data_IF_257991662487
#
_entry.id   IF_257991662487
#
_cell.length_a   1.000
_cell.length_b   1.000
_cell.length_c   1.000
_cell.angle_alpha   90.00
_cell.angle_beta   90.00
_cell.angle_gamma   90.00
#
_symmetry.space_group_name_H-M   'P 1'
#
loop_
_entity.id
_entity.type
_entity.pdbx_description
1 polymer ?
#
# COMPACT_ATOMS: atom_id res chain seq x y z
N UNK A 1 3.85 14.46 47.22
CA UNK A 1 3.95 14.64 45.77
C UNK A 1 3.72 16.09 45.98
N UNK A 2 4.08 17.22 46.20
CA UNK A 2 3.67 18.66 46.20
C UNK A 2 3.68 19.49 44.57
N UNK A 3 2.55 19.48 44.69
CA UNK A 3 1.85 20.63 43.29
C UNK A 3 2.50 21.28 43.54
N UNK A 4 3.57 22.13 42.48
CA UNK A 4 3.60 23.16 41.97
C UNK A 4 2.68 24.19 41.42
N UNK A 5 2.44 25.87 42.47
CA UNK A 5 1.36 26.38 41.78
C UNK A 5 1.48 26.86 40.26
N UNK A 6 0.71 27.05 39.86
CA UNK A 6 0.84 27.31 38.09
C UNK A 6 2.16 28.57 38.05
N UNK A 7 2.14 29.70 39.02
CA UNK A 7 2.94 30.96 38.81
C UNK A 7 4.61 29.79 38.84
N UNK A 8 4.60 29.07 39.50
CA UNK A 8 6.01 28.39 39.81
C UNK A 8 6.31 27.66 38.33
N UNK A 9 5.82 27.12 38.16
CA UNK A 9 5.83 26.63 36.59
C UNK A 9 6.36 27.46 35.56
N UNK A 10 5.24 28.71 35.11
CA UNK A 10 5.11 30.08 34.56
C UNK A 10 6.76 30.65 35.01
N UNK A 11 7.15 30.73 35.80
CA UNK A 11 8.42 30.92 36.42
C UNK A 11 9.73 30.72 36.09
N UNK A 12 9.63 29.57 36.33
CA UNK A 12 11.08 28.28 35.79
C UNK A 12 10.73 27.90 34.26
N UNK A 13 9.58 28.19 33.89
CA UNK A 13 9.35 27.98 32.11
C UNK A 13 9.93 28.90 31.48
N UNK A 14 10.03 30.53 32.19
CA UNK A 14 10.53 31.82 31.47
C UNK A 14 11.74 31.48 31.92
N UNK A 15 12.70 31.27 33.27
CA UNK A 15 13.71 31.15 33.45
C UNK A 15 14.78 30.01 32.39
N UNK A 16 13.80 29.21 32.14
CA UNK A 16 14.59 27.57 31.18
C UNK A 16 14.93 28.91 29.43
N UNK A 17 14.01 29.19 29.38
CA UNK A 17 13.57 30.38 28.15
C UNK A 17 14.63 31.12 27.94
N UNK A 18 15.27 31.88 28.65
CA UNK A 18 15.84 32.94 29.00
C UNK A 18 17.71 32.30 28.64
N UNK A 19 17.78 31.39 29.70
CA UNK A 19 18.85 30.15 29.97
C UNK A 19 18.91 29.76 28.79
N UNK A 20 18.16 29.37 28.05
CA UNK A 20 19.02 28.42 26.85
C UNK A 20 18.46 28.89 25.21
N UNK A 21 17.94 30.58 25.72
CA UNK A 21 17.44 31.22 24.34
C UNK A 21 18.22 31.06 22.93
N UNK A 22 19.30 30.89 22.82
CA UNK A 22 20.50 31.09 21.90
C UNK A 22 19.67 29.22 21.14
N UNK A 23 20.04 28.16 22.24
CA UNK A 23 19.76 27.15 21.55
C UNK A 23 18.43 26.39 21.36
N UNK A 24 17.28 27.11 21.49
CA UNK A 24 16.28 27.05 21.07
C UNK A 24 15.85 27.82 20.05
N UNK A 25 15.84 28.92 19.88
CA UNK A 25 15.91 30.18 18.07
C UNK A 25 17.24 28.98 17.69
N UNK A 26 18.63 28.70 17.65
CA UNK A 26 19.07 27.83 16.70
C UNK A 26 18.20 26.46 16.03
N UNK A 27 17.54 26.05 17.12
CA UNK A 27 17.24 24.57 16.86
C UNK A 27 15.83 24.83 16.35
N UNK A 28 15.26 25.78 16.20
CA UNK A 28 13.96 26.73 15.33
C UNK A 28 14.08 26.95 13.97
N UNK A 29 15.25 27.74 13.85
CA UNK A 29 15.95 28.14 12.54
C UNK A 29 16.51 26.98 11.68
N UNK A 30 16.82 25.78 12.35
CA UNK A 30 17.37 24.65 11.55
C UNK A 30 16.29 23.83 11.38
N UNK A 31 15.11 23.55 12.08
CA UNK A 31 13.99 22.92 12.10
C UNK A 31 13.31 24.09 10.67
N UNK A 32 13.23 25.20 10.41
CA UNK A 32 12.59 26.51 9.21
C UNK A 32 13.70 26.02 8.38
N UNK A 33 15.01 25.90 8.41
CA UNK A 33 15.92 25.76 7.54
C UNK A 33 15.59 24.09 6.15
N UNK A 34 15.54 22.98 7.50
CA UNK A 34 15.08 21.60 6.61
C UNK A 34 13.82 21.67 6.32
N UNK A 35 12.76 22.26 6.72
CA UNK A 35 11.53 22.76 6.69
C UNK A 35 11.41 22.96 4.90
N UNK A 36 11.88 24.11 4.84
CA UNK A 36 12.19 24.94 3.54
C UNK A 36 12.91 24.27 2.07
N UNK A 37 14.09 23.21 2.24
CA UNK A 37 14.66 22.65 1.98
C UNK A 37 13.30 21.38 1.56
N UNK A 38 12.66 20.81 2.48
CA UNK A 38 11.44 19.96 2.06
C UNK A 38 10.57 20.44 1.17
N UNK A 39 10.28 21.69 1.04
CA UNK A 39 9.26 22.68 0.60
C UNK A 39 9.57 22.66 -1.24
N UNK A 40 11.22 23.03 -0.88
CA UNK A 40 11.52 23.41 -2.49
C UNK A 40 11.51 21.62 -2.60
N UNK A 41 12.38 20.51 -2.48
CA UNK A 41 12.56 19.59 -3.02
C UNK A 41 11.34 18.58 -3.25
N UNK A 42 9.80 19.18 -3.07
CA UNK A 42 8.43 18.72 -2.85
C UNK A 42 7.61 19.56 -3.80
N UNK A 43 7.47 20.56 -4.03
CA UNK A 43 6.92 21.96 -4.58
C UNK A 43 7.74 22.59 -5.80
N UNK A 44 8.84 22.55 -5.83
CA UNK A 44 9.55 23.27 -6.58
C UNK A 44 10.62 22.73 -7.76
N UNK A 45 10.68 21.87 -7.40
CA UNK A 45 11.77 20.83 -7.92
C UNK A 45 11.62 19.52 -7.21
N UNK A 46 10.45 18.68 -7.42
CA UNK A 46 10.15 17.46 -7.07
C UNK A 46 11.00 16.24 -7.46
N UNK A 47 11.75 16.52 -8.02
CA UNK A 47 12.24 15.71 -9.23
C UNK A 47 11.29 14.70 -9.73
N UNK A 48 11.55 13.98 -11.01
CA UNK A 48 10.84 13.06 -11.74
C UNK A 48 11.21 11.82 -11.73
N UNK A 49 10.31 10.84 -11.62
CA UNK A 49 10.14 9.70 -11.89
C UNK A 49 9.46 8.55 -13.53
N UNK A 50 10.45 7.71 -13.91
CA UNK A 50 9.75 7.13 -15.08
C UNK A 50 8.59 6.13 -14.82
N UNK A 51 7.35 6.48 -15.50
CA UNK A 51 6.63 5.24 -15.27
C UNK A 51 6.46 4.71 -16.51
N UNK A 52 6.09 3.81 -17.21
CA UNK A 52 5.39 3.05 -18.37
C UNK A 52 3.90 3.00 -18.44
N UNK A 53 3.32 3.42 -19.61
CA UNK A 53 2.10 3.31 -20.20
C UNK A 53 1.74 3.21 -21.35
N UNK A 54 0.75 2.16 -21.15
CA UNK A 54 0.33 1.35 -22.17
C UNK A 54 -0.02 2.95 -23.34
N UNK A 55 0.78 2.34 -25.04
CA UNK A 55 -0.38 3.41 -25.53
C UNK A 55 -0.89 3.16 -26.77
N UNK A 56 -0.52 1.65 -27.43
CA UNK A 56 -1.57 0.92 -28.33
C UNK A 56 -1.24 -0.49 -27.47
N UNK A 57 -2.38 -1.18 -27.81
CA UNK A 57 -2.61 -2.78 -27.96
C UNK A 57 -3.04 -3.42 -29.17
N UNK A 58 -3.06 -4.89 -29.39
CA UNK A 58 -3.94 -5.60 -30.34
C UNK A 58 -4.00 -6.80 -29.91
N UNK A 59 -4.83 -7.43 -29.37
CA UNK A 59 -5.62 -8.71 -29.84
C UNK A 59 -5.28 -9.74 -30.93
N UNK A 60 -5.11 -10.57 -30.76
CA UNK A 60 -5.72 -11.77 -31.69
C UNK A 60 -6.39 -13.01 -31.52
N UNK A 61 -7.57 -13.18 -31.82
CA UNK A 61 -7.94 -14.83 -31.28
C UNK A 61 -8.87 -15.35 -32.62
N UNK A 62 -8.30 -16.72 -31.96
CA UNK A 62 -8.36 -17.36 -33.03
C UNK A 62 -9.13 -18.75 -32.19
N UNK A 63 -9.80 -19.20 -33.11
CA UNK A 63 -11.01 -20.57 -32.81
C UNK A 63 -11.41 -21.70 -34.10
N UNK A 64 -11.97 -22.61 -34.02
CA UNK A 64 -12.35 -23.52 -34.68
C UNK A 64 -13.50 -24.05 -34.50
N UNK A 65 -14.44 -23.51 -35.57
CA UNK A 65 -15.68 -24.20 -35.99
C UNK A 65 -15.64 -25.59 -36.58
N UNK A 66 -16.94 -26.37 -36.03
CA UNK A 66 -16.45 -27.42 -36.73
C UNK A 66 -18.05 -28.34 -36.62
N UNK A 67 -18.46 -28.87 -37.92
CA UNK A 67 -19.79 -29.26 -37.97
C UNK A 67 -19.66 -30.94 -38.88
N UNK A 68 -20.68 -31.78 -38.76
CA UNK A 68 -20.75 -32.67 -40.06
C UNK A 68 -22.13 -33.26 -40.15
N UNK A 69 -22.19 -33.11 -41.70
CA UNK A 69 -23.71 -33.98 -42.45
C UNK A 69 -24.40 -35.16 -42.37
N UNK A 70 -25.17 -35.16 -42.25
CA UNK A 70 -25.86 -36.74 -42.48
C UNK A 70 -26.07 -36.87 -43.56
N UNK A 71 -24.91 -38.53 -43.95
CA UNK A 71 -25.03 -38.70 -45.46
C UNK A 71 -25.88 -40.02 -45.31
N UNK A 72 -25.90 -40.99 -44.10
CA UNK A 72 -27.10 -42.49 -44.20
C UNK A 72 -28.08 -41.59 -43.74
N UNK A 73 -29.08 -42.69 -45.11
CA UNK A 73 -30.29 -42.83 -43.87
C UNK A 73 -30.70 -43.63 -42.62
N UNK A 74 -30.88 -42.74 -41.38
CA UNK A 74 -31.38 -43.29 -40.46
C UNK A 74 -32.88 -42.93 -39.85
N UNK A 75 -33.30 -42.80 -38.52
CA UNK A 75 -34.66 -42.74 -38.11
C UNK A 75 -35.25 -41.11 -37.13
N UNK A 76 -33.69 -40.51 -36.82
CA UNK A 76 -33.43 -39.46 -36.29
C UNK A 76 -33.62 -38.36 -36.57
N UNK A 77 -32.73 -38.79 -37.75
CA UNK A 77 -32.09 -37.32 -38.64
C UNK A 77 -31.99 -37.67 -40.47
N UNK A 78 -32.53 -36.60 -41.15
CA UNK A 78 -32.80 -36.56 -41.79
C UNK A 78 -31.07 -36.41 -43.01
N UNK A 79 -30.86 -37.42 -44.23
CA UNK A 79 -30.06 -36.48 -45.11
C UNK A 79 -30.03 -35.23 -45.41
N UNK A 80 -28.65 -34.47 -45.22
CA UNK A 80 -28.60 -33.13 -45.42
C UNK A 80 -28.78 -32.40 -44.00
N UNK A 81 -28.97 -32.92 -42.69
CA UNK A 81 -28.67 -32.27 -41.52
C UNK A 81 -27.25 -32.23 -41.00
N UNK A 82 -27.16 -31.24 -41.01
CA UNK A 82 -25.54 -30.27 -40.50
C UNK A 82 -26.02 -30.52 -39.21
N UNK A 83 -24.68 -31.28 -38.63
CA UNK A 83 -24.85 -31.84 -37.10
C UNK A 83 -23.78 -30.31 -36.53
N UNK A 84 -24.14 -29.47 -35.57
CA UNK A 84 -22.86 -28.41 -35.52
C UNK A 84 -23.22 -28.23 -33.95
N UNK A 85 -22.18 -27.91 -33.39
CA UNK A 85 -22.00 -27.23 -32.01
C UNK A 85 -21.79 -28.64 -30.83
N UNK A 86 -21.40 -29.54 -31.14
CA UNK A 86 -21.80 -31.22 -30.89
C UNK A 86 -19.71 -31.75 -30.46
N UNK A 87 -19.64 -32.08 -29.37
CA UNK A 87 -18.52 -32.60 -28.59
C UNK A 87 -18.27 -33.88 -29.71
N UNK A 88 -19.26 -34.48 -30.03
CA UNK A 88 -19.30 -36.46 -30.58
C UNK A 88 -20.18 -36.28 -31.67
N UNK A 89 -19.24 -36.61 -32.51
CA UNK A 89 -20.50 -37.11 -33.99
C UNK A 89 -20.70 -38.53 -33.99
N UNK A 90 -21.42 -38.86 -35.39
CA UNK A 90 -21.54 -40.45 -35.63
C UNK A 90 -20.61 -41.24 -36.66
N UNK A 91 -19.16 -41.59 -37.07
CA UNK A 91 -18.94 -42.12 -37.69
C UNK A 91 -19.54 -43.23 -38.79
N UNK A 92 -20.51 -43.28 -38.68
CA UNK A 92 -20.92 -44.35 -39.46
C UNK A 92 -22.22 -43.20 -40.65
N UNK A 93 -22.80 -42.38 -39.93
CA UNK A 93 -24.06 -41.45 -40.42
C UNK A 93 -23.94 -40.25 -41.13
N UNK A 94 -22.39 -39.46 -40.23
CA UNK A 94 -21.73 -38.05 -40.32
C UNK A 94 -20.39 -38.75 -40.17
N UNK A 95 -19.69 -39.33 -41.35
CA UNK A 95 -17.94 -40.15 -41.40
C UNK A 95 -17.39 -38.62 -41.54
N UNK A 96 -17.60 -37.45 -42.35
CA UNK A 96 -16.78 -36.43 -42.82
C UNK A 96 -17.15 -35.34 -41.97
N UNK A 97 -16.35 -34.91 -41.05
CA UNK A 97 -16.17 -33.95 -40.27
C UNK A 97 -15.30 -32.06 -41.09
N UNK A 98 -16.48 -31.61 -41.29
CA UNK A 98 -16.25 -29.83 -41.77
C UNK A 98 -15.32 -29.20 -40.66
N UNK A 99 -14.36 -28.56 -41.08
CA UNK A 99 -14.13 -27.80 -39.89
C UNK A 99 -13.36 -26.28 -40.40
N UNK A 100 -14.12 -25.44 -39.64
CA UNK A 100 -13.02 -24.17 -40.46
C UNK A 100 -12.20 -23.34 -38.94
N UNK A 101 -11.32 -22.76 -39.45
CA UNK A 101 -10.40 -22.16 -38.63
C UNK A 101 -11.30 -20.74 -38.90
N UNK A 102 -10.50 -19.78 -37.82
CA UNK A 102 -11.05 -18.28 -37.78
C UNK A 102 -10.56 -17.76 -37.63
N UNK A 103 -9.59 -16.55 -37.90
CA UNK A 103 -8.48 -15.82 -36.90
C UNK A 103 -9.53 -13.97 -36.90
N UNK A 104 -9.54 -13.23 -35.96
CA UNK A 104 -9.89 -11.81 -35.75
C UNK A 104 -8.72 -11.30 -34.88
N UNK A 105 -8.53 -10.19 -35.61
CA UNK A 105 -7.92 -9.12 -34.19
C UNK A 105 -8.53 -7.74 -34.23
N UNK A 106 -8.07 -7.08 -33.20
CA UNK A 106 -8.59 -5.59 -32.93
C UNK A 106 -7.25 -5.28 -32.28
N UNK A 107 -7.05 -3.93 -32.92
CA UNK A 107 -6.73 -3.40 -32.90
C UNK A 107 -6.80 -1.70 -33.23
N UNK A 108 -6.57 -0.31 -33.03
CA UNK A 108 -6.86 1.16 -33.06
C UNK A 108 -6.67 1.25 -34.59
N UNK A 109 -5.49 1.07 -35.29
CA UNK A 109 -5.55 1.26 -36.83
C UNK A 109 -4.31 0.01 -36.92
N UNK A 110 -5.26 -0.60 -38.46
CA UNK A 110 -3.37 -1.06 -39.14
C UNK A 110 -3.82 -0.99 -40.41
N UNK A 111 -2.66 -1.31 -41.12
CA UNK A 111 -2.89 -1.70 -43.13
C UNK A 111 -1.98 -2.66 -43.45
N UNK A 112 -2.05 -3.24 -44.22
CA UNK A 112 -1.76 -4.50 -45.25
C UNK A 112 -1.46 -5.67 -44.45
N UNK A 113 -2.44 -6.17 -44.04
CA UNK A 113 -2.13 -7.46 -42.93
C UNK A 113 -2.95 -8.28 -43.98
N UNK A 114 -1.89 -9.38 -44.18
CA UNK A 114 -2.19 -10.52 -44.65
C UNK A 114 -2.76 -12.06 -43.35
N UNK A 115 -3.16 -12.35 -42.70
CA UNK A 115 -3.33 -13.49 -42.51
C UNK A 115 -3.51 -15.07 -43.26
N UNK A 116 -2.90 -15.82 -42.72
CA UNK A 116 -2.17 -17.10 -43.27
C UNK A 116 -2.33 -18.55 -42.37
N UNK A 117 -2.94 -19.27 -43.20
CA UNK A 117 -3.02 -20.56 -42.15
C UNK A 117 -2.40 -21.74 -43.03
N UNK A 118 -1.76 -22.63 -42.18
CA UNK A 118 -1.07 -23.57 -42.92
C UNK A 118 -1.83 -25.27 -41.80
N UNK A 119 -2.62 -25.45 -42.14
CA UNK A 119 -3.30 -26.73 -41.38
C UNK A 119 -2.91 -28.09 -42.22
N UNK A 120 -2.64 -29.12 -41.17
CA UNK A 120 -2.29 -30.50 -41.19
C UNK A 120 -2.63 -31.12 -40.32
N UNK A 121 -2.99 -32.62 -40.82
CA UNK A 121 -3.51 -33.48 -39.69
C UNK A 121 -1.97 -34.55 -39.44
N UNK A 122 -2.18 -34.71 -37.95
CA UNK A 122 -0.98 -35.47 -37.58
C UNK A 122 -1.91 -36.64 -37.10
N UNK A 123 -1.41 -37.84 -37.25
CA UNK A 123 -1.34 -38.85 -36.98
C UNK A 123 -0.15 -39.69 -36.26
N UNK A 124 -0.44 -40.13 -34.99
CA UNK A 124 1.24 -40.46 -34.62
C UNK A 124 0.99 -41.44 -33.20
N UNK A 125 1.82 -42.63 -32.90
CA UNK A 125 1.90 -43.55 -31.75
C UNK A 125 2.67 -42.70 -30.87
N UNK A 126 2.43 -42.94 -29.64
CA UNK A 126 3.43 -42.44 -28.97
C UNK A 126 3.43 -43.34 -27.42
N UNK A 127 4.52 -43.21 -26.74
CA UNK A 127 4.69 -43.98 -25.41
C UNK A 127 3.77 -43.38 -24.23
N UNK A 128 3.52 -44.28 -22.94
CA UNK A 128 2.63 -43.88 -22.15
C UNK A 128 2.78 -42.29 -21.65
N UNK A 129 4.20 -42.14 -21.41
CA UNK A 129 4.65 -40.69 -20.77
C UNK A 129 4.85 -39.49 -21.66
N UNK A 130 3.78 -39.89 -23.15
CA UNK A 130 4.21 -38.65 -24.56
C UNK A 130 5.70 -38.48 -25.15
N UNK A 131 6.63 -38.93 -24.13
CA UNK A 131 8.65 -38.52 -24.41
C UNK A 131 8.51 -39.01 -26.11
N UNK A 132 8.02 -40.07 -26.20
CA UNK A 132 8.59 -41.22 -27.32
C UNK A 132 7.46 -41.43 -28.07
N UNK A 133 8.00 -40.66 -29.34
CA UNK A 133 6.97 -41.22 -30.37
C UNK A 133 7.61 -42.06 -31.41
N UNK A 134 6.49 -43.40 -31.50
CA UNK A 134 7.27 -44.42 -32.59
C UNK A 134 7.13 -44.31 -33.82
N UNK A 135 5.60 -43.92 -34.01
CA UNK A 135 5.43 -43.50 -35.47
C UNK A 135 5.14 -41.76 -35.88
N UNK A 136 4.85 -41.39 -37.04
CA UNK A 136 4.00 -39.99 -36.68
C UNK A 136 3.89 -39.85 -38.53
N UNK A 137 2.59 -39.88 -38.94
CA UNK A 137 2.31 -40.33 -40.28
C UNK A 137 1.79 -38.06 -40.28
N UNK A 138 1.63 -37.28 -41.39
CA UNK A 138 1.62 -35.83 -41.79
C UNK A 138 0.57 -35.75 -43.22
N UNK A 139 -0.65 -35.24 -43.18
CA UNK A 139 -1.23 -34.74 -44.19
C UNK A 139 -1.34 -33.41 -44.27
N UNK A 140 -1.11 -32.77 -45.47
CA UNK A 140 -1.60 -31.43 -45.34
C UNK A 140 -2.85 -31.18 -45.85
N UNK A 141 -3.84 -30.32 -45.06
CA UNK A 141 -5.12 -30.21 -45.36
C UNK A 141 -5.82 -28.98 -46.03
N UNK A 142 -4.50 -27.73 -45.81
CA UNK A 142 -5.37 -26.36 -46.54
C UNK A 142 -3.92 -25.71 -45.97
N UNK A 143 -3.74 -25.03 -46.99
CA UNK A 143 -2.56 -23.72 -46.95
C UNK A 143 -3.69 -22.82 -47.38
N UNK A 144 -3.62 -21.59 -46.80
CA UNK A 144 -4.43 -20.12 -47.56
C UNK A 144 -3.98 -19.07 -46.63
N UNK A 145 -4.15 -17.91 -47.50
CA UNK A 145 -3.71 -16.84 -47.17
C UNK A 145 -4.45 -15.49 -47.39
N UNK A 146 -5.59 -14.68 -46.05
CA UNK A 146 -6.62 -13.85 -46.60
C UNK A 146 -5.68 -12.36 -46.38
N UNK A 147 -5.52 -11.78 -47.56
CA UNK A 147 -5.02 -10.35 -47.39
C UNK A 147 -5.72 -9.06 -47.41
N UNK A 148 -5.23 -7.91 -46.84
CA UNK A 148 -6.05 -7.18 -46.66
C UNK A 148 -7.05 -7.39 -45.38
N UNK A 149 -6.64 -7.65 -44.20
CA UNK A 149 -8.09 -8.34 -43.30
C UNK A 149 -7.78 -6.59 -42.82
N UNK A 150 -8.87 -6.22 -42.78
CA UNK A 150 -9.49 -5.37 -41.39
C UNK A 150 -9.44 -5.66 -40.29
N UNK A 151 -9.20 -4.05 -39.42
CA UNK A 151 -8.80 -4.52 -37.96
C UNK A 151 -10.85 -5.42 -37.14
N UNK A 152 -11.34 -5.92 -36.83
CA UNK A 152 -12.20 -6.39 -36.30
C UNK A 152 -12.87 -7.24 -37.82
N UNK A 153 -12.27 -7.73 -38.70
CA UNK A 153 -12.33 -8.98 -39.78
C UNK A 153 -12.25 -10.08 -39.44
N UNK A 154 -13.02 -11.46 -39.85
CA UNK A 154 -12.69 -12.67 -39.83
C UNK A 154 -11.72 -13.02 -41.23
N UNK A 155 -11.04 -13.79 -40.90
CA UNK A 155 -9.86 -14.24 -41.93
C UNK A 155 -10.40 -16.08 -41.32
N UNK A 156 -10.75 -16.61 -42.18
CA UNK A 156 -11.08 -18.07 -42.26
C UNK A 156 -10.05 -18.63 -43.42
N UNK A 157 -10.08 -20.13 -42.78
CA UNK A 157 -9.88 -21.41 -43.36
C UNK A 157 -10.49 -22.53 -43.70
N UNK A 158 -10.61 -23.36 -44.53
CA UNK A 158 -11.61 -24.42 -44.27
C UNK A 158 -11.09 -25.85 -44.98
N UNK A 159 -11.41 -26.43 -44.37
CA UNK A 159 -10.70 -27.94 -44.73
C UNK A 159 -11.53 -29.35 -44.21
N UNK A 160 -11.77 -30.48 -44.81
CA UNK A 160 -13.09 -31.51 -44.28
C UNK A 160 -12.15 -33.03 -43.68
N UNK A 161 -12.85 -33.48 -43.16
CA UNK A 161 -11.74 -34.80 -42.60
C UNK A 161 -12.85 -36.11 -42.52
N UNK A 162 -12.42 -37.26 -42.97
CA UNK A 162 -13.16 -38.26 -43.02
C UNK A 162 -12.57 -39.03 -41.80
N UNK A 163 -13.04 -38.61 -40.85
CA UNK A 163 -12.63 -39.45 -39.49
C UNK A 163 -12.82 -41.16 -39.56
N UNK A 164 -13.66 -41.74 -40.76
CA UNK A 164 -13.47 -43.80 -40.86
C UNK A 164 -12.47 -43.70 -41.76
N UNK A 165 -11.61 -42.37 -43.01
CA UNK A 165 -10.50 -42.76 -43.57
C UNK A 165 -8.90 -42.64 -42.95
N UNK A 166 -9.19 -41.99 -41.25
CA UNK A 166 -8.01 -41.71 -40.64
C UNK A 166 -7.78 -42.94 -39.89
N UNK A 167 -8.97 -43.72 -39.66
CA UNK A 167 -8.95 -44.74 -38.69
C UNK A 167 -8.41 -45.95 -39.44
N UNK A 168 -8.64 -45.94 -40.72
CA UNK A 168 -8.46 -46.84 -41.82
C UNK A 168 -7.20 -46.79 -41.65
N UNK A 169 -6.54 -45.59 -42.10
CA UNK A 169 -5.00 -45.15 -42.02
C UNK A 169 -4.01 -45.27 -41.30
N UNK A 170 -4.56 -45.49 -39.92
CA UNK A 170 -4.12 -45.48 -38.27
C UNK A 170 -3.76 -46.79 -38.46
N UNK A 171 -4.58 -47.80 -38.63
CA UNK A 171 -4.75 -49.33 -38.63
C UNK A 171 -3.66 -50.31 -39.79
N UNK A 172 -3.92 -49.28 -41.04
CA UNK A 172 -2.89 -49.99 -42.16
C UNK A 172 -1.24 -49.34 -41.60
N UNK A 173 -1.23 -48.31 -40.83
CA UNK A 173 0.57 -48.24 -40.47
C UNK A 173 0.66 -49.30 -39.23
N UNK A 174 -0.44 -49.67 -38.36
CA UNK A 174 -0.32 -50.62 -37.49
C UNK A 174 -0.07 -51.89 -37.97
N UNK A 175 -0.71 -52.54 -38.67
CA UNK A 175 -1.13 -53.87 -39.53
C UNK A 175 0.70 -53.53 -40.25
N UNK A 176 1.02 -52.64 -40.97
CA UNK A 176 2.57 -53.35 -42.02
C UNK A 176 3.78 -52.78 -40.33
N UNK A 177 3.72 -52.48 -39.60
CA UNK A 177 4.48 -52.03 -38.05
C UNK A 177 4.23 -53.69 -37.56
N UNK A 178 3.06 -54.25 -37.46
CA UNK A 178 3.22 -55.49 -36.85
C UNK A 178 3.41 -55.67 -35.44
N UNK A 179 3.01 -54.22 -35.41
CA UNK A 179 3.05 -53.71 -33.55
C UNK A 179 2.43 -52.03 -33.46
N UNK A 180 1.43 -51.68 -32.78
CA UNK A 180 0.90 -50.77 -31.84
C UNK A 180 1.91 -50.45 -30.23
N UNK A 181 3.07 -50.18 -29.97
CA UNK A 181 3.50 -50.52 -28.85
C UNK A 181 2.96 -49.03 -27.65
N UNK A 182 2.22 -48.19 -28.01
CA UNK A 182 2.07 -46.80 -27.35
C UNK A 182 0.55 -46.81 -27.67
N UNK A 183 0.10 -45.86 -27.72
CA UNK A 183 -1.32 -44.78 -28.03
C UNK A 183 -1.28 -44.10 -29.13
N UNK A 184 -2.31 -43.89 -29.95
CA UNK A 184 -2.04 -43.40 -31.31
C UNK A 184 -3.36 -42.30 -31.46
N UNK A 185 -2.24 -41.18 -31.43
CA UNK A 185 -3.20 -39.84 -31.00
C UNK A 185 -3.43 -39.41 -33.00
N UNK A 186 -4.63 -38.60 -33.03
CA UNK A 186 -5.26 -38.12 -34.13
C UNK A 186 -5.47 -36.68 -33.60
N UNK A 187 -4.94 -35.67 -34.34
CA UNK A 187 -5.47 -34.02 -34.21
C UNK A 187 -5.12 -33.41 -35.67
N UNK A 188 -5.53 -32.33 -35.74
CA UNK A 188 -4.84 -31.32 -36.89
C UNK A 188 -4.27 -30.09 -35.88
N UNK A 189 -3.03 -29.78 -36.70
CA UNK A 189 -2.18 -28.69 -36.23
C UNK A 189 -2.66 -27.74 -37.35
N UNK A 190 -2.95 -26.34 -36.68
CA UNK A 190 -2.79 -25.29 -37.80
C UNK A 190 -2.12 -24.31 -37.16
N UNK A 191 -1.13 -23.61 -37.62
CA UNK A 191 -0.04 -22.68 -38.01
C UNK A 191 -1.05 -21.40 -38.05
N UNK A 192 -1.11 -20.36 -37.49
CA UNK A 192 -1.75 -19.24 -37.79
C UNK A 192 -1.00 -17.92 -37.66
N UNK A 193 -0.27 -17.45 -39.03
CA UNK A 193 0.58 -16.56 -39.15
C UNK A 193 -0.50 -15.16 -39.17
N UNK A 194 0.02 -13.76 -38.62
CA UNK A 194 -1.08 -12.21 -38.79
C UNK A 194 0.41 -11.53 -38.99
N UNK A 195 0.59 -11.18 -40.51
CA UNK A 195 1.66 -10.45 -40.99
C UNK A 195 1.12 -9.15 -41.31
N UNK A 196 1.92 -7.53 -40.95
CA UNK A 196 1.45 -6.36 -41.54
C UNK A 196 1.77 -5.43 -40.58
N UNK A 197 1.24 -4.17 -41.01
CA UNK A 197 1.19 -2.45 -40.23
C UNK A 197 0.49 -2.69 -38.79
N UNK A 198 0.31 -2.79 -37.64
CA UNK A 198 -0.36 -3.00 -36.89
C UNK A 198 0.05 -1.84 -35.96
N UNK A 199 -1.24 -0.94 -35.35
CA UNK A 199 -0.75 0.48 -34.80
C UNK A 199 0.15 1.27 -35.64
N UNK A 200 0.68 1.15 -36.45
CA UNK A 200 1.55 1.78 -37.30
C UNK A 200 2.45 1.30 -37.28
N UNK A 201 2.79 -0.08 -36.63
CA UNK A 201 4.42 -0.62 -36.66
C UNK A 201 4.41 -1.76 -37.05
N UNK A 202 5.32 -2.50 -38.06
CA UNK A 202 5.64 -3.68 -38.48
C UNK A 202 5.05 -4.73 -37.72
N UNK A 203 4.70 -5.35 -37.60
CA UNK A 203 3.96 -6.62 -36.70
C UNK A 203 4.21 -7.79 -37.41
N UNK A 204 4.62 -8.97 -36.60
CA UNK A 204 4.33 -9.93 -36.92
C UNK A 204 4.30 -11.21 -36.15
N UNK A 205 2.93 -11.89 -36.07
CA UNK A 205 2.35 -12.45 -35.13
C UNK A 205 2.33 -14.00 -35.49
N UNK A 206 2.81 -15.37 -34.57
CA UNK A 206 2.25 -16.26 -35.04
C UNK A 206 2.13 -17.10 -33.90
N UNK A 207 1.09 -18.06 -34.44
CA UNK A 207 0.58 -19.41 -32.90
C UNK A 207 0.20 -20.26 -34.13
N UNK A 208 0.70 -21.18 -33.47
CA UNK A 208 -0.52 -22.97 -33.32
C UNK A 208 -1.26 -23.04 -32.95
N UNK A 209 -2.14 -23.68 -33.15
CA UNK A 209 -3.45 -24.35 -32.22
C UNK A 209 -3.79 -25.37 -32.61
N UNK A 210 -4.40 -26.42 -32.12
CA UNK A 210 -4.51 -28.36 -31.73
C UNK A 210 -5.83 -28.51 -31.97
N UNK A 211 -6.53 -28.95 -32.77
CA UNK A 211 -7.94 -29.65 -33.02
C UNK A 211 -7.78 -31.14 -32.64
N UNK A 212 -7.72 -31.40 -31.14
CA UNK A 212 -7.97 -33.15 -31.14
C UNK A 212 -8.97 -33.89 -31.68
N UNK A 213 -8.43 -34.90 -32.11
CA UNK A 213 -10.10 -36.19 -32.34
C UNK A 213 -9.51 -37.25 -32.15
N UNK A 214 -10.62 -38.42 -31.22
CA UNK A 214 -10.59 -38.87 -30.45
C UNK A 214 -11.47 -39.83 -31.16
N UNK A 215 -11.20 -41.76 -31.16
CA UNK A 215 -11.89 -42.06 -32.08
C UNK A 215 -12.61 -43.53 -31.82
N UNK A 216 -13.71 -43.68 -30.66
CA UNK A 216 -14.85 -44.35 -30.40
C UNK A 216 -15.44 -45.75 -31.41
N UNK A 217 -14.39 -46.13 -32.51
CA UNK A 217 -15.10 -46.49 -33.64
C UNK A 217 -16.28 -46.43 -34.56
N UNK A 218 -17.62 -46.65 -33.46
CA UNK A 218 -18.75 -45.86 -33.93
C UNK A 218 -19.29 -44.19 -34.08
N UNK A 219 -18.70 -43.44 -32.67
CA UNK A 219 -18.26 -42.33 -32.53
C UNK A 219 -17.33 -41.50 -32.90
N UNK A 220 -17.01 -40.27 -32.96
CA UNK A 220 -15.28 -39.50 -33.05
C UNK A 220 -15.37 -38.43 -31.90
N UNK A 221 -14.73 -38.12 -30.86
CA UNK A 221 -15.05 -36.65 -30.29
C UNK A 221 -14.15 -36.17 -30.65
N UNK A 222 -14.14 -34.47 -31.25
CA UNK A 222 -13.96 -33.73 -31.07
C UNK A 222 -13.29 -32.75 -29.63
N UNK A 223 -11.88 -32.66 -29.27
CA UNK A 223 -11.56 -32.11 -28.66
C UNK A 223 -11.05 -30.33 -28.63
N UNK A 224 -12.24 -29.15 -29.21
CA UNK A 224 -11.56 -28.32 -29.34
C UNK A 224 -10.90 -27.41 -28.13
N UNK A 225 -9.72 -26.47 -28.04
CA UNK A 225 -9.33 -25.81 -27.03
C UNK A 225 -9.94 -24.59 -27.13
N UNK A 226 -10.86 -24.15 -27.75
CA UNK A 226 -11.93 -23.16 -27.72
C UNK A 226 -11.27 -21.77 -28.45
N UNK A 227 -11.53 -20.87 -27.83
CA UNK A 227 -11.25 -19.03 -28.60
C UNK A 227 -9.89 -18.74 -27.92
N UNK A 228 -8.94 -18.80 -28.55
CA UNK A 228 -7.43 -18.53 -28.37
C UNK A 228 -7.34 -17.03 -28.69
N UNK A 229 -7.52 -15.99 -27.58
CA UNK A 229 -7.02 -15.03 -27.20
C UNK A 229 -5.38 -14.54 -27.35
N UNK A 230 -5.08 -13.78 -27.43
CA UNK A 230 -3.70 -13.32 -26.95
C UNK A 230 -3.52 -11.48 -26.99
N UNK A 231 -2.89 -10.82 -26.33
CA UNK A 231 -2.96 -9.47 -26.40
C UNK A 231 -1.21 -9.59 -25.98
N UNK A 232 -1.12 -8.15 -27.06
CA UNK A 232 0.15 -7.79 -27.23
C UNK A 232 -0.11 -6.33 -26.60
N UNK A 233 0.66 -5.36 -25.52
CA UNK A 233 0.30 -4.35 -25.23
C UNK A 233 2.01 -3.64 -25.50
N UNK A 234 2.10 -2.14 -25.80
CA UNK A 234 2.98 -1.49 -26.41
C UNK A 234 3.15 -0.59 -25.01
N UNK A 235 4.28 -0.37 -24.34
CA UNK A 235 4.32 0.58 -23.09
C UNK A 235 5.11 1.63 -23.92
N UNK A 236 5.08 3.16 -23.44
CA UNK A 236 5.76 4.23 -23.54
C UNK A 236 6.74 4.27 -22.15
N UNK A 237 7.81 4.60 -22.06
CA UNK A 237 8.45 5.58 -21.21
C UNK A 237 7.97 6.63 -20.84
N UNK A 238 7.17 6.84 -20.04
CA UNK A 238 6.90 8.67 -19.56
C UNK A 238 7.47 9.27 -18.48
N UNK A 239 8.52 10.36 -18.55
CA UNK A 239 8.71 10.69 -17.45
C UNK A 239 7.78 11.76 -16.90
N UNK A 240 7.54 11.76 -15.12
CA UNK A 240 6.36 12.12 -14.93
C UNK A 240 6.61 13.04 -13.55
N UNK A 241 6.22 13.87 -12.87
CA UNK A 241 6.74 14.63 -11.54
C UNK A 241 6.48 13.54 -10.58
N UNK A 242 7.62 13.53 -9.69
CA UNK A 242 7.15 12.35 -8.33
C UNK A 242 6.46 13.10 -7.59
N UNK A 243 5.58 12.59 -7.10
CA UNK A 243 4.18 12.16 -6.43
C UNK A 243 4.41 12.24 -4.83
N UNK A 244 4.86 12.55 -3.40
CA UNK A 244 5.11 13.02 -2.62
C UNK A 244 3.66 12.50 -1.69
N UNK A 245 3.66 11.42 -0.48
CA UNK A 245 2.87 11.65 0.21
C UNK A 245 3.11 12.11 1.32
N UNK A 246 1.87 12.45 2.30
CA UNK A 246 1.29 13.74 2.86
C UNK A 246 2.20 13.88 4.19
N UNK A 247 2.93 13.41 4.58
CA UNK A 247 3.76 13.51 5.88
C UNK A 247 5.37 14.34 4.83
N UNK A 248 5.62 14.61 3.90
CA UNK A 248 6.64 15.52 3.04
C UNK A 248 5.76 16.54 2.31
N UNK A 249 4.76 16.54 1.73
CA UNK A 249 3.77 17.63 1.17
C UNK A 249 3.18 18.40 2.25
N UNK A 250 2.92 17.86 3.51
CA UNK A 250 2.30 18.89 4.49
C UNK A 250 3.42 19.06 5.44
N UNK A 251 4.08 18.28 5.78
CA UNK A 251 5.01 18.43 6.89
C UNK A 251 6.10 19.16 6.64
N UNK A 252 6.68 19.34 6.00
CA UNK A 252 8.15 20.63 5.29
C UNK A 252 7.21 21.97 4.78
N UNK A 253 6.02 21.99 4.44
CA UNK A 253 5.57 23.99 4.68
C UNK A 253 5.39 23.83 6.41
N UNK A 254 4.62 23.05 7.23
CA UNK A 254 4.41 23.37 8.80
C UNK A 254 5.60 23.04 9.52
N UNK A 255 6.59 22.50 9.61
CA UNK A 255 7.72 22.62 9.78
C UNK A 255 8.62 24.17 9.91
N UNK A 256 8.57 24.77 8.30
CA UNK A 256 9.18 25.84 8.04
C UNK A 256 8.25 27.06 8.61
N UNK A 257 6.89 26.60 8.41
CA UNK A 257 6.20 28.19 9.39
C UNK A 257 6.46 28.32 11.13
N UNK A 258 6.29 26.57 11.50
CA UNK A 258 6.45 26.46 13.12
C UNK A 258 7.53 27.28 13.48
N UNK A 259 8.78 26.22 12.86
CA UNK A 259 10.32 27.38 12.89
C UNK A 259 10.41 28.53 13.15
N UNK A 260 10.06 29.10 11.83
CA UNK A 260 10.36 30.36 11.83
C UNK A 260 9.19 31.51 12.85
N UNK A 261 7.80 31.37 12.87
CA UNK A 261 7.33 31.79 13.77
C UNK A 261 7.43 31.83 15.13
N UNK A 262 7.82 30.44 15.84
CA UNK A 262 8.62 30.32 17.21
C UNK A 262 9.67 31.12 16.95
N UNK A 263 10.71 31.30 16.17
CA UNK A 263 11.81 31.81 16.34
C UNK A 263 11.66 33.50 16.41
N UNK A 264 10.17 33.75 15.94
CA UNK A 264 10.12 34.94 15.60
C UNK A 264 9.26 35.60 16.96
N UNK A 265 8.49 34.91 17.65
CA UNK A 265 7.88 35.06 18.80
C UNK A 265 8.63 35.34 20.00
N UNK A 266 9.81 34.01 19.79
CA UNK A 266 10.76 34.15 21.12
C UNK A 266 11.49 35.90 20.91
N UNK A 267 12.03 35.76 19.65
CA UNK A 267 13.08 37.29 19.68
C UNK A 267 12.06 38.18 19.87
N UNK A 268 10.87 38.45 19.44
CA UNK A 268 9.51 39.52 19.82
C UNK A 268 9.56 39.31 21.01
N UNK A 269 9.48 38.71 22.21
CA UNK A 269 8.82 38.62 23.86
C UNK A 269 10.46 38.43 24.95
N UNK A 270 11.14 38.25 23.92
CA UNK A 270 13.13 38.57 24.81
C UNK A 270 13.11 40.11 24.60
N UNK A 271 12.79 40.78 23.29
CA UNK A 271 12.63 42.37 22.86
C UNK A 271 12.08 43.28 24.40
N UNK A 272 10.69 42.25 24.56
CA UNK A 272 10.18 43.27 25.40
C UNK A 272 10.44 42.52 26.66
N UNK A 273 11.52 41.94 27.24
CA UNK A 273 11.92 41.73 28.32
C UNK A 273 11.50 40.33 29.06
N UNK A 274 10.09 39.83 28.25
CA UNK A 274 9.46 39.23 29.79
C UNK A 274 9.76 37.56 29.71
N UNK A 275 10.93 37.52 29.37
CA UNK A 275 11.60 35.95 30.03
C UNK A 275 12.55 36.80 31.59
N UNK A 276 12.72 38.12 31.11
CA UNK A 276 13.81 38.41 31.94
C UNK A 276 14.06 38.31 33.35
N UNK A 277 13.94 37.31 34.46
CA UNK A 277 13.90 37.47 36.04
C UNK A 277 14.33 38.64 36.62
N UNK A 278 13.14 39.10 37.18
CA UNK A 278 13.47 40.72 37.89
C UNK A 278 14.95 40.24 39.44
N UNK A 279 15.53 40.57 40.43
CA UNK A 279 15.83 40.11 41.44
C UNK A 279 15.20 39.43 42.16
N UNK A 280 14.55 40.40 42.76
CA UNK A 280 12.81 39.15 43.90
C UNK A 280 12.41 37.95 43.16
N UNK A 281 12.68 37.88 41.79
CA UNK A 281 11.92 36.53 41.65
C UNK A 281 12.81 35.26 41.16
N UNK A 282 14.18 35.58 40.87
CA UNK A 282 15.49 35.02 40.86
C UNK A 282 15.45 34.68 42.22
N UNK A 283 15.60 35.37 43.44
CA UNK A 283 15.92 35.36 44.92
C UNK A 283 14.66 34.26 45.65
N UNK A 284 13.27 34.69 45.27
CA UNK A 284 12.31 33.67 44.90
C UNK A 284 12.49 32.23 45.01
N UNK A 285 12.75 32.01 43.70
CA UNK A 285 13.17 30.51 43.46
C UNK A 285 14.43 29.59 43.92
N UNK A 286 15.09 31.07 44.19
CA UNK A 286 16.75 30.31 45.02
C UNK A 286 15.88 29.46 46.66
N UNK A 287 15.06 30.60 46.67
CA UNK A 287 14.56 30.11 48.45
C UNK A 287 13.57 29.23 48.40
N UNK A 288 13.15 28.52 47.40
CA UNK A 288 12.18 27.50 46.94
C UNK A 288 12.57 26.28 46.30
N UNK A 289 14.11 26.61 45.83
CA UNK A 289 14.54 25.37 46.10
C UNK A 289 15.22 25.34 46.44
N UNK A 290 16.01 26.10 48.17
CA UNK A 290 16.66 25.79 49.40
C UNK A 290 15.80 25.21 50.04
N UNK A 291 14.84 25.68 50.19
CA UNK A 291 13.30 25.23 51.41
C UNK A 291 12.85 23.86 50.37
N UNK A 292 13.11 23.42 49.60
CA UNK A 292 12.68 21.73 49.07
C UNK A 292 14.04 20.58 48.95
N UNK A 293 15.25 21.46 49.19
CA UNK A 293 16.71 21.02 49.35
C UNK A 293 16.62 20.61 50.72
N UNK A 294 16.51 21.47 51.74
CA UNK A 294 16.84 21.24 52.95
C UNK A 294 15.17 21.08 54.02
N UNK A 295 14.25 20.44 53.31
CA UNK A 295 13.23 20.04 54.08
C UNK A 295 13.11 18.88 54.95
N UNK A 296 13.80 18.25 55.27
CA UNK A 296 14.28 17.46 55.71
C UNK A 296 14.71 17.77 57.36
N UNK A 297 15.72 19.13 57.06
CA UNK A 297 16.04 19.81 58.05
C UNK A 297 15.41 20.56 58.91
N UNK A 298 14.22 21.33 58.52
CA UNK A 298 13.60 22.23 58.51
C UNK A 298 12.23 21.61 59.22
N UNK A 299 11.84 22.43 60.94
CA UNK A 299 10.66 21.90 61.32
C UNK A 299 9.70 23.31 61.69
N UNK A 300 8.12 22.94 61.76
CA UNK A 300 7.58 23.92 62.16
C UNK A 300 7.32 23.71 63.71
N UNK A 301 7.65 24.95 64.20
CA UNK A 301 7.40 25.06 65.80
C UNK A 301 7.44 26.53 66.28
N UNK A 302 6.01 26.60 67.01
CA UNK A 302 6.11 28.01 67.70
C UNK A 302 7.07 28.27 68.69
N UNK A 303 8.11 29.63 68.43
CA UNK A 303 9.15 29.76 69.47
C UNK A 303 8.02 30.67 70.74
N UNK A 304 8.42 30.43 71.87
CA UNK A 304 8.29 31.11 73.11
C UNK A 304 8.65 32.71 72.57
N UNK A 305 7.47 33.56 73.65
CA UNK A 305 8.30 35.44 73.39
C UNK A 305 10.37 34.91 73.81
N UNK A 306 10.56 34.67 74.57
CA UNK A 306 12.16 34.78 75.27
C UNK A 306 12.51 34.31 74.48
N UNK A 307 12.90 33.64 73.19
CA UNK A 307 13.44 33.33 71.99
C UNK A 307 13.72 34.06 71.49
N UNK A 308 12.62 34.99 71.31
CA UNK A 308 12.29 36.37 70.18
C UNK A 308 12.54 37.33 71.06
N UNK A 309 13.11 37.53 71.93
CA UNK A 309 13.38 39.06 72.69
C UNK A 309 15.39 38.58 73.04
N UNK A 310 15.83 37.76 72.65
CA UNK A 310 17.37 36.96 72.10
C UNK A 310 17.90 37.94 71.23
N UNK A 311 19.51 38.31 71.62
CA UNK A 311 20.15 39.11 70.16
C UNK A 311 19.59 38.60 69.18
N UNK A 312 19.53 38.80 67.66
CA UNK A 312 19.33 38.02 66.66
C UNK A 312 20.36 38.35 65.67
N UNK A 313 20.68 37.78 64.88
CA UNK A 313 21.43 37.51 63.68
C UNK A 313 21.22 37.29 62.54
N UNK A 314 21.06 38.38 61.30
CA UNK A 314 20.10 37.38 59.79
C UNK A 314 21.08 36.87 59.15
N UNK A 315 20.82 35.96 58.23
CA UNK A 315 21.36 34.91 57.42
C UNK A 315 21.29 35.16 55.92
N UNK A 316 22.19 34.98 54.72
CA UNK A 316 21.99 35.68 53.42
C UNK A 316 21.02 34.94 52.75
N UNK A 317 21.00 34.06 53.08
CA UNK A 317 20.00 32.59 52.46
C UNK A 317 19.59 31.69 53.67
N UNK A 318 18.40 30.43 52.82
CA UNK A 318 17.91 29.68 53.74
C UNK A 318 19.10 28.32 53.81
N UNK A 319 20.17 28.25 52.84
CA UNK A 319 20.94 27.72 52.99
C UNK A 319 22.30 28.10 53.87
N UNK A 320 22.24 29.12 54.07
CA UNK A 320 23.32 29.50 55.43
C UNK A 320 23.00 29.08 56.47
N UNK A 321 21.66 29.66 56.76
CA UNK A 321 20.91 28.90 58.12
C UNK A 321 21.00 27.66 58.54
N UNK A 322 20.65 26.79 57.11
CA UNK A 322 20.25 25.45 57.30
C UNK A 322 22.22 24.53 57.61
N UNK A 323 22.58 25.37 56.72
CA UNK A 323 24.46 24.73 57.04
C UNK A 323 25.28 25.36 58.17
N UNK A 324 24.54 26.13 58.74
CA UNK A 324 25.03 26.95 60.33
C UNK A 324 24.29 25.72 61.42
N UNK A 325 23.26 25.76 60.80
CA UNK A 325 22.18 24.92 62.25
C UNK A 325 23.03 23.68 62.51
N UNK A 326 23.78 23.26 60.97
CA UNK A 326 24.01 22.06 61.35
C UNK A 326 25.55 21.60 61.84
N UNK A 327 26.16 22.73 61.84
CA UNK A 327 27.58 23.12 62.03
C UNK A 327 27.16 22.97 63.85
N UNK A 328 26.50 23.51 64.24
CA UNK A 328 26.24 23.40 65.94
C UNK A 328 25.15 22.50 66.31
N UNK A 329 24.77 21.60 65.89
CA UNK A 329 23.61 20.06 66.22
C UNK A 329 22.54 20.72 66.24
N UNK A 330 22.02 21.60 65.79
CA UNK A 330 20.64 22.61 66.06
C UNK A 330 19.90 22.78 64.87
N UNK A 331 18.58 22.38 64.78
CA UNK A 331 17.56 22.73 63.94
C UNK A 331 16.70 23.61 63.82
N UNK A 332 16.70 23.82 62.33
CA UNK A 332 15.91 25.07 62.09
C UNK A 332 14.10 25.27 62.13
N UNK A 333 13.96 26.16 62.88
CA UNK A 333 12.37 26.17 63.12
C UNK A 333 11.80 27.25 62.21
N UNK A 334 10.82 26.47 61.52
CA UNK A 334 9.99 27.50 60.98
C UNK A 334 8.87 28.44 61.79
N UNK A 335 9.00 29.22 62.24
CA UNK A 335 8.15 30.17 62.84
C UNK A 335 6.77 29.96 61.65
N UNK A 336 5.45 29.53 62.59
CA UNK A 336 4.13 29.79 61.10
C UNK A 336 3.13 30.70 61.74
N UNK A 337 3.59 31.77 62.42
CA UNK A 337 3.18 33.16 63.09
C UNK A 337 4.35 34.60 61.60
N UNK A 338 5.01 34.30 61.80
CA UNK A 338 6.09 35.57 60.66
C UNK A 338 6.42 34.47 59.93
N UNK A 339 6.71 33.21 59.48
CA UNK A 339 6.76 32.58 58.06
C UNK A 339 8.56 32.71 58.08
N UNK A 340 9.29 32.96 59.38
CA UNK A 340 10.84 33.52 59.14
C UNK A 340 11.09 32.11 60.01
N UNK A 341 12.18 31.72 59.44
CA UNK A 341 13.64 30.80 59.68
C UNK A 341 14.47 31.00 60.84
N UNK A 342 14.52 30.15 62.15
CA UNK A 342 14.71 30.38 62.97
C UNK A 342 16.45 28.88 63.36
N UNK A 343 17.12 29.40 63.62
CA UNK A 343 18.49 28.40 64.11
C UNK A 343 19.08 29.18 65.90
N UNK A 344 19.00 28.34 66.71
CA UNK A 344 19.05 29.28 68.33
C UNK A 344 20.11 28.24 68.96
N UNK A 345 21.24 28.76 69.29
CA UNK A 345 22.68 28.65 69.07
C UNK A 345 23.06 29.31 70.02
N UNK A 346 23.18 29.01 71.57
CA UNK A 346 23.52 29.85 72.77
C UNK A 346 22.96 30.54 73.38
N UNK A 347 23.06 32.11 73.15
CA UNK A 347 22.77 33.04 73.73
C UNK A 347 21.63 33.68 72.23
N UNK A 348 22.04 33.57 71.46
CA UNK A 348 21.70 34.33 70.06
C UNK A 348 20.65 33.31 69.25
N UNK A 349 20.16 34.36 68.32
CA UNK A 349 19.13 33.19 67.43
C UNK A 349 19.40 33.67 66.21
N UNK A 350 19.66 33.06 65.49
CA UNK A 350 19.97 33.10 63.53
C UNK A 350 18.96 33.11 63.13
N UNK A 351 18.61 34.44 62.17
CA UNK A 351 16.63 33.87 61.46
C UNK A 351 17.65 34.30 59.75
N UNK A 352 16.43 33.49 59.01
CA UNK A 352 16.78 34.12 57.22
C UNK A 352 14.78 34.25 57.59
N UNK A 353 14.58 35.49 56.58
CA UNK A 353 12.97 35.81 56.38
C UNK A 353 13.47 35.55 54.65
N UNK A 354 12.34 34.82 54.16
CA UNK A 354 11.99 34.63 52.91
C UNK A 354 12.08 35.77 51.91
N UNK A 355 12.08 35.76 50.84
CA UNK A 355 11.61 36.65 49.69
C UNK A 355 10.39 36.91 50.03
N UNK A 356 9.38 38.11 49.69
CA UNK A 356 7.89 37.62 49.33
C UNK A 356 7.83 37.20 48.25
N UNK A 357 6.77 36.39 47.55
CA UNK A 357 6.16 36.00 46.37
C UNK A 357 5.53 36.55 45.74
N UNK A 358 6.23 36.83 44.27
CA UNK A 358 6.15 37.50 43.76
C UNK A 358 4.30 38.15 43.08
N UNK A 359 3.78 39.15 43.37
CA UNK A 359 2.67 39.84 43.50
C UNK A 359 2.06 39.81 41.95
N UNK A 360 0.73 39.14 41.88
CA UNK A 360 -0.09 38.80 40.30
C UNK A 360 -0.39 39.72 39.78
N UNK A 361 -0.51 40.94 40.68
CA UNK A 361 -1.39 42.04 40.26
C UNK A 361 -0.53 43.11 39.59
N UNK A 362 0.70 42.73 38.78
CA UNK A 362 1.82 43.46 37.66
C UNK A 362 0.99 42.71 36.45
N UNK A 363 -0.15 42.28 36.10
CA UNK A 363 -0.87 41.97 34.99
C UNK A 363 -2.56 42.20 34.73
N UNK A 364 -2.43 43.36 35.96
CA UNK A 364 -4.21 43.67 35.65
C UNK A 364 -4.46 44.79 35.44
N UNK A 365 -2.91 45.73 35.10
CA UNK A 365 -3.49 47.24 34.67
C UNK A 365 -3.46 46.61 32.94
N UNK A 366 -5.16 46.26 32.72
CA UNK A 366 -4.87 46.42 31.88
C UNK A 366 -5.72 47.97 31.03
N UNK A 367 -5.39 48.31 29.83
CA UNK A 367 -5.20 49.92 29.46
C UNK A 367 -6.90 49.91 29.13
N UNK A 368 -7.05 50.84 30.37
CA UNK A 368 -8.59 51.32 31.16
C UNK A 368 -7.61 52.60 30.22
N UNK A 369 -7.00 52.82 29.07
CA UNK A 369 -6.74 54.33 28.40
C UNK A 369 -8.10 54.94 27.89
N UNK A 370 -8.94 55.81 28.41
CA UNK A 370 -10.00 56.39 27.74
C UNK A 370 -9.81 56.74 26.05
N UNK A 371 -10.62 56.33 25.74
CA UNK A 371 -10.62 57.09 24.06
C UNK A 371 -11.84 58.54 24.32
N UNK A 372 -11.06 59.80 23.39
CA UNK A 372 -11.16 60.84 23.19
C UNK A 372 -12.65 61.21 23.37
N UNK A 373 -13.10 61.78 24.50
CA UNK A 373 -14.85 62.55 24.34
C UNK A 373 -14.90 63.44 22.88
N UNK A 374 -15.72 63.33 22.37
CA UNK A 374 -16.21 64.31 21.42
C UNK A 374 -17.69 63.95 21.36
N UNK A 375 -18.40 65.42 21.69
CA UNK A 375 -19.79 65.94 21.68
C UNK A 375 -20.02 65.93 20.61
N UNK A 376 -21.19 65.22 20.09
CA UNK A 376 -22.31 65.59 19.62
C UNK A 376 -23.69 64.66 19.77
N UNK A 377 -24.86 65.14 19.14
CA UNK A 377 -26.07 64.75 19.80
C UNK A 377 -26.72 64.07 18.94
N UNK A 378 -27.33 62.85 19.54
CA UNK A 378 -28.93 62.93 19.65
C UNK A 378 -29.79 61.88 20.10
N UNK A 379 -31.15 61.87 20.89
CA UNK A 379 -32.18 60.70 20.77
C UNK A 379 -32.29 59.71 20.47
N UNK A 380 -32.10 58.53 21.36
CA UNK A 380 -33.78 58.13 21.88
C UNK A 380 -34.65 56.93 21.21
N UNK A 381 -35.26 56.10 21.34
CA UNK A 381 -36.01 55.30 22.42
C UNK A 381 -35.93 54.00 21.83
N UNK A 382 -36.51 52.72 23.12
CA UNK A 382 -36.79 52.76 24.71
C UNK A 382 -37.50 51.46 24.99
N UNK A 383 -37.99 51.07 25.72
CA UNK A 383 -38.61 49.69 26.31
C UNK A 383 -38.09 48.28 25.95
N UNK A 384 -38.19 48.19 27.32
CA UNK A 384 -38.22 46.23 27.72
C UNK A 384 -39.42 45.36 26.54
N UNK A 385 -38.74 43.99 26.85
CA UNK A 385 -39.65 43.17 26.52
C UNK A 385 -39.31 41.87 26.90
N UNK A 386 -40.46 41.04 27.37
CA UNK A 386 -39.63 38.73 27.26
C UNK A 386 -40.69 38.32 27.01
N UNK A 387 -40.54 36.69 27.10
CA UNK A 387 -41.18 35.87 27.12
C UNK A 387 -42.02 35.52 25.55
N UNK A 388 -41.53 34.17 24.87
CA UNK A 388 -42.12 32.81 25.31
C UNK A 388 -43.09 32.69 23.51
N UNK A 389 -42.75 31.35 23.08
CA UNK A 389 -43.35 29.99 22.31
C UNK A 389 -43.61 30.88 21.14
N UNK A 390 -43.11 29.93 20.07
CA UNK A 390 -43.40 28.94 19.12
C UNK A 390 -44.41 29.17 17.86
N UNK A 391 -44.39 27.91 16.72
CA UNK A 391 -45.80 27.68 16.24
C UNK A 391 -45.62 28.05 15.08
N UNK A 392 -45.41 27.31 13.73
CA UNK A 392 -46.26 26.91 12.54
C UNK A 392 -46.08 27.72 11.70
N UNK A 393 -46.16 26.34 10.38
CA UNK A 393 -46.48 26.69 8.98
C UNK A 393 -46.25 28.01 7.72
N UNK A 394 -46.09 27.19 6.73
CA UNK A 394 -46.05 25.84 6.09
C UNK A 394 -46.07 25.85 4.65
N UNK A 395 -46.37 24.88 3.66
CA UNK A 395 -45.77 24.62 2.77
C UNK A 395 -44.46 24.33 1.82
N UNK A 396 -43.76 23.31 1.05
CA UNK A 396 -44.53 22.64 0.25
C UNK A 396 -44.22 22.92 -1.56
N UNK A 397 -44.10 21.90 -2.16
CA UNK A 397 -44.65 20.23 -2.45
C UNK A 397 -43.68 20.12 -3.98
N UNK A 398 -43.80 18.74 -4.10
CA UNK A 398 -43.97 17.25 -3.42
C UNK A 398 -43.34 16.65 -4.50
N UNK A 399 -43.00 15.06 -3.84
CA UNK A 399 -43.22 13.57 -5.20
C UNK A 399 -43.23 13.32 -6.72
N UNK A 400 -43.03 12.57 -7.10
CA UNK A 400 -42.37 11.17 -6.90
C UNK A 400 -40.85 10.91 -7.43
N UNK A 401 -39.93 10.13 -6.97
CA UNK A 401 -40.08 8.24 -6.93
C UNK A 401 -40.23 7.50 -7.43
N UNK A 402 -39.44 6.74 -8.41
CA UNK A 402 -39.19 5.21 -8.78
C UNK A 402 -37.72 4.51 -8.45
N UNK A 403 -37.45 3.08 -8.25
CA UNK A 403 -38.61 2.43 -8.19
C UNK A 403 -38.68 0.74 -8.75
N UNK A 404 -37.36 0.37 -8.36
CA UNK A 404 -37.29 -1.52 -8.60
C UNK A 404 -36.35 -1.87 -7.48
N UNK A 405 -36.65 -3.30 -6.85
CA UNK A 405 -35.82 -4.17 -6.30
C UNK A 405 -36.69 -5.51 -6.72
N UNK A 406 -36.37 -6.75 -7.32
CA UNK A 406 -36.45 -7.92 -7.11
C UNK A 406 -35.84 -8.99 -6.62
N UNK A 407 -36.57 -10.00 -5.53
CA UNK A 407 -35.57 -11.28 -4.99
C UNK A 407 -36.60 -12.12 -5.09
N UNK A 408 -35.77 -13.62 -4.67
CA UNK A 408 -36.87 -14.67 -5.04
C UNK A 408 -36.28 -15.92 -4.06
N UNK A 409 -36.17 -15.98 -3.13
CA UNK A 409 -35.61 -17.26 -2.68
C UNK A 409 -36.70 -18.35 -2.54
N UNK A 410 -35.92 -19.94 -2.79
CA UNK A 410 -36.17 -21.16 -3.19
C UNK A 410 -34.88 -21.97 -2.43
N UNK A 411 -34.89 -23.22 -0.96
CA UNK A 411 -34.48 -23.71 -0.61
C UNK A 411 -33.83 -24.78 -1.90
N UNK A 412 -32.68 -25.16 -1.17
CA UNK A 412 -32.21 -26.79 -1.53
C UNK A 412 -30.92 -27.59 -1.14
N UNK A 413 -31.41 -28.41 -0.15
CA UNK A 413 -30.33 -29.35 0.62
C UNK A 413 -28.89 -30.07 -0.13
N UNK A 414 -27.69 -30.40 0.94
CA UNK A 414 -27.26 -31.54 0.81
C UNK A 414 -25.97 -31.41 0.69
N UNK A 415 -25.17 -31.95 1.08
CA UNK A 415 -23.57 -32.79 1.70
C UNK A 415 -22.65 -32.38 0.10
N UNK A 416 -21.69 -32.43 0.63
CA UNK A 416 -20.53 -32.65 2.27
C UNK A 416 -19.42 -32.74 2.02
N UNK A 417 -18.07 -32.95 2.32
CA UNK A 417 -16.87 -33.58 2.43
C UNK A 417 -16.10 -32.72 3.75
N UNK A 418 -16.12 -33.45 4.88
CA UNK A 418 -15.09 -33.13 5.96
C UNK A 418 -13.72 -34.30 5.62
N UNK A 419 -12.79 -33.32 5.74
CA UNK A 419 -11.27 -34.24 5.03
C UNK A 419 -10.85 -34.74 6.55
N UNK A 420 -10.96 -35.76 6.29
CA UNK A 420 -10.16 -36.52 8.12
C UNK A 420 -8.22 -36.01 8.32
N UNK A 421 -7.81 -35.90 8.69
CA UNK A 421 -6.35 -35.69 8.81
C UNK A 421 -5.53 -36.89 9.95
N UNK A 422 -4.86 -37.44 9.51
CA UNK A 422 -4.36 -38.76 10.53
C UNK A 422 -3.06 -39.61 9.94
N UNK A 423 -2.11 -38.94 9.96
CA UNK A 423 -1.03 -39.75 10.93
C UNK A 423 -0.38 -40.79 10.13
N UNK A 424 1.16 -41.18 10.35
CA UNK A 424 2.39 -41.84 10.47
C UNK A 424 2.57 -43.07 9.58
N UNK A 425 3.32 -43.44 9.10
CA UNK A 425 4.81 -43.47 9.50
C UNK A 425 5.99 -44.65 9.82
N UNK A 426 7.41 -43.66 8.95
CA UNK A 426 8.59 -45.09 8.83
C UNK A 426 9.64 -44.16 9.38
N UNK A 427 10.23 -44.74 10.25
CA UNK A 427 11.89 -44.63 10.38
C UNK A 427 12.91 -44.80 8.90
N UNK A 428 13.78 -43.92 9.30
CA UNK A 428 15.23 -43.74 9.84
C UNK A 428 16.01 -44.55 9.41
N UNK A 429 17.30 -44.64 8.60
CA UNK A 429 18.78 -45.02 9.06
C UNK A 429 20.11 -44.03 8.59
N UNK A 430 20.94 -43.51 9.18
CA UNK A 430 21.84 -43.21 9.62
C UNK A 430 23.09 -44.13 9.13
N UNK A 431 23.85 -43.64 7.58
CA UNK A 431 25.22 -44.29 7.47
C UNK A 431 26.38 -43.66 7.21
N UNK A 432 27.03 -43.75 8.31
CA UNK A 432 28.57 -42.44 8.02
C UNK A 432 29.76 -43.75 7.77
N UNK A 433 30.55 -43.34 6.97
CA UNK A 433 31.72 -43.98 6.48
C UNK A 433 32.64 -43.14 5.43
N UNK A 434 33.79 -42.45 5.70
CA UNK A 434 35.17 -42.81 5.36
C UNK A 434 35.55 -42.85 3.81
N UNK A 435 36.40 -41.55 3.13
CA UNK A 435 37.64 -41.74 2.45
C UNK A 435 38.21 -43.29 1.89
N UNK A 436 38.24 -42.82 0.47
CA UNK A 436 39.56 -44.06 0.29
C UNK A 436 40.47 -43.06 -1.10
N UNK A 437 41.85 -43.16 -1.16
CA UNK A 437 42.56 -42.40 -2.40
C UNK A 437 43.40 -43.43 -2.82
N UNK A 438 43.57 -43.33 -3.88
CA UNK A 438 44.59 -43.85 -5.10
C UNK A 438 44.15 -43.21 -6.26
N UNK A 439 44.88 -43.02 -7.18
CA UNK A 439 46.14 -43.34 -8.07
C UNK A 439 46.14 -44.53 -9.05
N UNK A 440 46.17 -44.41 -10.39
CA UNK A 440 46.60 -44.95 -11.30
C UNK A 440 47.04 -43.88 -12.41
N UNK A 441 47.95 -43.41 -13.02
CA UNK A 441 48.04 -42.90 -14.49
C UNK A 441 48.69 -44.36 -15.10
N UNK A 442 49.03 -44.24 -15.98
CA UNK A 442 49.10 -43.28 -17.88
C UNK A 442 48.86 -43.56 -18.72
N UNK A 443 48.63 -42.57 -19.19
CA UNK A 443 49.55 -42.70 -20.80
C UNK A 443 49.50 -42.67 -22.27
N UNK A 444 48.97 -41.74 -23.03
CA UNK A 444 48.99 -41.52 -24.72
C UNK A 444 48.75 -40.07 -24.72
N UNK A 445 49.75 -39.43 -25.44
CA UNK A 445 50.61 -39.05 -25.77
C UNK A 445 50.02 -39.23 -27.49
N UNK A 446 49.85 -38.45 -28.25
CA UNK A 446 50.49 -38.39 -29.52
C UNK A 446 49.79 -36.66 -30.15
N UNK A 447 50.86 -35.99 -30.92
CA UNK A 447 50.19 -34.60 -31.81
C UNK A 447 49.62 -33.72 -32.02
N UNK A 448 49.67 -32.63 -31.65
CA UNK A 448 50.53 -31.37 -32.27
C UNK A 448 49.83 -31.17 -34.07
N UNK A 449 49.59 -29.59 -33.56
CA UNK A 449 49.52 -28.84 -34.57
C UNK A 449 48.68 -29.15 -35.62
N UNK A 450 48.56 -27.72 -36.42
CA UNK A 450 49.02 -26.37 -36.50
C UNK A 450 47.60 -25.37 -36.13
#
# INVERSE_FOLDING_TARGET
MSSSSPDENRLRLRAVLDAQFAVIVAVLLIAAAVGGALVYTTHVDPGTETRERTVSSFTVETAYNHSAEVTEPNSVFQIGTVLDDRTTYFTRIAPELDVAVETTYAAASASDVDVRFDSVLVIRNVGEDGNVVYWSEREPLASETVSDVDPGGTATASFALNSSAVDATAAEIEEELGASPGETETFVVTDVAVEGTINGEPTSYARTVRLGIDHGGDTYTVSDPGVRSDTSDRTETVTVDQSYGPLRSIGGPLLFVVGLAGAGALVYARREREFALTPAERDYLSYRDDRSEFAEWITTFRLPASVHERPEAEAESLRDLVDFAIDNDTGVVEDPETGAYHAVAGEFVYTYRPPSPPSVDALSEGEDGDAPAVDDLTAADGAVGAEDVDARDGDGADVDVDGDGTGADVDGDGAGADVDDDGADSDGAEATGTDAAGDDDPGSDDANRE
#
